data_IF_056325577154
#
_entry.id   IF_056325577154
#
_cell.length_a   1.000
_cell.length_b   1.000
_cell.length_c   1.000
_cell.angle_alpha   90.00
_cell.angle_beta   90.00
_cell.angle_gamma   90.00
#
_symmetry.space_group_name_H-M   'P 1'
#
loop_
_entity.id
_entity.type
_entity.pdbx_description
1 polymer ?
#
# COMPACT_ATOMS: atom_id res chain seq x y z
N UNK A 1 -11.93 -69.27 -17.92
CA UNK A 1 -10.49 -68.36 -17.75
C UNK A 1 -11.65 -67.19 -17.11
N UNK A 2 -11.24 -67.18 -15.49
CA UNK A 2 -11.26 -66.58 -14.49
C UNK A 2 -10.01 -65.12 -13.73
N UNK A 3 -10.22 -64.18 -13.99
CA UNK A 3 -9.86 -63.46 -12.96
C UNK A 3 -8.67 -62.26 -13.36
N UNK A 4 -8.19 -61.56 -13.50
CA UNK A 4 -8.06 -59.87 -12.04
C UNK A 4 -8.02 -58.73 -13.16
N UNK A 5 -8.72 -57.73 -12.72
CA UNK A 5 -8.34 -56.65 -11.40
C UNK A 5 -8.51 -55.60 -11.59
N UNK A 6 -9.66 -55.72 -10.14
CA UNK A 6 -9.64 -54.14 -9.47
C UNK A 6 -10.28 -52.88 -9.82
N UNK A 7 -11.55 -52.71 -9.45
CA UNK A 7 -12.06 -51.16 -9.07
C UNK A 7 -11.44 -50.92 -8.03
N UNK A 8 -10.85 -49.16 -8.29
CA UNK A 8 -10.01 -48.49 -7.05
C UNK A 8 -10.54 -46.78 -7.85
N UNK A 9 -11.81 -46.83 -6.76
CA UNK A 9 -12.41 -45.21 -6.81
C UNK A 9 -11.46 -44.48 -5.80
N UNK A 10 -10.74 -42.99 -6.17
CA UNK A 10 -10.11 -42.38 -5.64
C UNK A 10 -10.08 -40.65 -5.85
N UNK A 11 -11.50 -39.79 -5.17
CA UNK A 11 -11.89 -38.54 -5.41
C UNK A 11 -10.85 -37.95 -5.15
N UNK A 12 -10.72 -36.68 -5.61
CA UNK A 12 -10.53 -35.56 -5.74
C UNK A 12 -8.95 -35.02 -4.57
N UNK A 13 -8.55 -34.10 -5.13
CA UNK A 13 -7.95 -32.93 -4.68
C UNK A 13 -7.21 -32.28 -5.97
N UNK A 14 -7.68 -31.41 -6.33
CA UNK A 14 -8.05 -30.24 -5.77
C UNK A 14 -6.51 -29.24 -5.63
N UNK A 15 -5.96 -28.13 -6.64
CA UNK A 15 -5.43 -26.50 -6.16
C UNK A 15 -4.21 -26.70 -6.33
N UNK A 16 -3.66 -26.74 -7.79
CA UNK A 16 -1.74 -25.90 -7.76
C UNK A 16 -2.17 -25.07 -8.23
N UNK A 17 -3.50 -24.01 -8.43
CA UNK A 17 -3.80 -22.84 -8.63
C UNK A 17 -2.23 -22.17 -8.52
N UNK A 18 -1.15 -22.06 -8.42
CA UNK A 18 0.17 -21.54 -7.67
C UNK A 18 -0.37 -19.69 -7.96
N UNK A 19 -1.24 -18.96 -7.43
CA UNK A 19 -1.74 -18.19 -7.43
C UNK A 19 -0.17 -17.48 -6.26
N UNK A 20 0.87 -17.66 -7.21
CA UNK A 20 1.64 -16.18 -7.16
C UNK A 20 0.70 -15.15 -7.77
N UNK A 21 -0.02 -14.53 -7.23
CA UNK A 21 0.47 -13.57 -6.16
C UNK A 21 2.02 -12.86 -6.51
N UNK A 22 1.56 -12.59 -8.03
CA UNK A 22 1.76 -10.98 -8.68
C UNK A 22 1.33 -10.08 -7.64
N UNK A 23 1.80 -9.77 -6.51
CA UNK A 23 1.62 -8.73 -6.11
C UNK A 23 1.25 -7.53 -7.48
N UNK A 24 0.20 -7.50 -7.97
CA UNK A 24 0.03 -6.64 -8.65
C UNK A 24 0.13 -4.90 -7.02
N UNK A 25 1.07 -4.59 -7.44
CA UNK A 25 1.61 -3.53 -7.05
C UNK A 25 1.70 -2.79 -8.40
N UNK A 26 0.94 -2.78 -9.07
CA UNK A 26 0.57 -1.97 -10.22
C UNK A 26 -0.89 -1.43 -10.43
N UNK A 27 -1.35 -1.38 -9.63
CA UNK A 27 -2.20 0.12 -9.00
C UNK A 27 -1.38 0.62 -7.80
N UNK A 28 -0.20 1.62 -8.38
CA UNK A 28 -0.43 3.08 -8.37
C UNK A 28 0.54 3.82 -8.75
N UNK A 29 1.11 3.91 -9.82
CA UNK A 29 2.13 4.34 -10.61
C UNK A 29 2.16 5.93 -11.01
N UNK A 30 1.34 6.51 -10.62
CA UNK A 30 0.97 7.43 -10.76
C UNK A 30 1.22 8.26 -9.43
N UNK A 31 0.77 8.23 -8.32
CA UNK A 31 0.58 8.78 -7.29
C UNK A 31 2.14 8.24 -5.96
N UNK A 32 2.87 7.91 -6.71
CA UNK A 32 4.29 7.36 -6.09
C UNK A 32 5.38 8.35 -6.74
N UNK A 33 4.97 9.54 -7.06
CA UNK A 33 5.51 10.92 -7.49
C UNK A 33 4.68 12.28 -6.65
N UNK A 34 3.48 11.35 -5.75
CA UNK A 34 2.90 13.31 -4.59
C UNK A 34 3.81 13.02 -3.60
N UNK A 35 4.08 14.04 -3.02
CA UNK A 35 4.27 14.50 -1.80
C UNK A 35 2.96 14.87 -0.84
N UNK A 36 3.30 14.00 0.56
CA UNK A 36 1.74 13.84 0.81
C UNK A 36 2.38 14.49 2.51
N UNK A 37 1.33 15.41 3.57
CA UNK A 37 1.33 15.73 4.68
C UNK A 37 1.47 15.10 5.74
N UNK A 38 1.69 15.33 6.57
CA UNK A 38 1.77 14.19 7.62
C UNK A 38 2.38 15.16 8.73
N UNK A 39 1.51 14.60 10.31
CA UNK A 39 2.08 15.74 11.49
C UNK A 39 3.86 15.15 11.53
N UNK A 40 4.47 16.72 11.74
CA UNK A 40 5.66 16.65 11.56
C UNK A 40 6.53 15.35 12.51
N UNK A 41 5.96 15.22 13.62
CA UNK A 41 6.78 14.55 14.97
C UNK A 41 6.40 12.79 14.23
N UNK A 42 5.33 12.87 13.33
CA UNK A 42 4.92 11.41 13.13
C UNK A 42 5.56 11.11 11.70
N UNK A 43 5.89 12.19 11.00
CA UNK A 43 6.84 11.85 9.88
C UNK A 43 8.26 11.82 10.81
N UNK A 44 8.57 12.35 11.17
CA UNK A 44 10.15 12.19 11.68
C UNK A 44 10.74 10.53 12.54
N UNK A 45 9.67 10.32 13.35
CA UNK A 45 9.49 8.53 13.94
C UNK A 45 9.51 8.25 12.84
N UNK A 46 8.86 7.86 11.74
CA UNK A 46 8.67 6.77 10.69
C UNK A 46 9.96 7.05 9.98
N UNK A 47 10.19 7.68 9.67
CA UNK A 47 11.69 7.99 8.69
C UNK A 47 12.62 7.24 9.54
N UNK A 48 12.81 7.42 11.09
CA UNK A 48 14.00 6.46 11.77
C UNK A 48 13.63 5.08 11.91
N UNK A 49 12.26 4.84 12.18
CA UNK A 49 11.97 3.58 12.16
C UNK A 49 11.46 2.62 11.25
N UNK A 50 11.13 3.64 10.15
CA UNK A 50 10.56 2.76 8.83
C UNK A 50 9.37 2.34 9.21
N UNK A 51 8.42 3.03 9.53
CA UNK A 51 6.97 2.68 10.22
C UNK A 51 6.08 3.27 9.11
N UNK A 52 5.13 2.83 8.70
CA UNK A 52 4.39 2.82 7.69
C UNK A 52 3.85 4.42 8.40
N UNK A 53 2.82 5.83 7.90
CA UNK A 53 2.62 6.55 7.98
C UNK A 53 1.40 6.81 7.30
N UNK A 54 0.15 7.84 7.90
CA UNK A 54 -0.82 7.94 7.32
C UNK A 54 -0.80 9.10 6.56
N UNK A 55 -1.33 9.92 5.57
CA UNK A 55 -1.27 11.10 4.89
C UNK A 55 -2.59 12.03 5.66
N UNK A 56 -2.81 13.18 5.38
CA UNK A 56 -4.19 14.18 5.77
C UNK A 56 -4.96 13.55 4.56
N UNK A 57 -4.45 12.95 3.22
CA UNK A 57 -5.41 12.69 2.38
C UNK A 57 -6.24 11.20 2.78
N UNK A 58 -5.23 10.61 3.74
CA UNK A 58 -5.55 8.70 4.00
C UNK A 58 -4.58 7.76 3.35
N UNK A 59 -3.89 8.26 2.56
CA UNK A 59 -3.06 7.32 1.85
C UNK A 59 -1.56 6.71 2.87
N UNK A 60 -1.13 5.70 3.16
CA UNK A 60 -1.07 5.19 4.03
C UNK A 60 0.61 4.69 3.20
N UNK A 61 1.75 5.18 3.75
CA UNK A 61 3.24 4.84 3.01
C UNK A 61 4.15 4.70 3.96
N UNK A 62 5.53 4.14 3.89
CA UNK A 62 6.72 4.19 4.82
C UNK A 62 7.52 5.65 4.03
N UNK A 63 8.15 6.31 4.46
CA UNK A 63 8.96 7.14 3.84
C UNK A 63 10.40 6.65 3.50
N UNK A 64 10.70 7.00 2.50
CA UNK A 64 12.08 6.11 1.69
C UNK A 64 12.93 7.43 1.08
N UNK A 65 12.17 8.32 0.46
CA UNK A 65 12.51 9.36 -0.17
C UNK A 65 12.58 11.01 -0.04
N UNK A 66 13.13 11.69 -0.18
CA UNK A 66 13.21 13.09 -0.23
C UNK A 66 11.99 13.62 -0.62
N UNK A 67 10.62 14.12 -0.11
CA UNK A 67 9.29 14.74 -0.41
C UNK A 67 9.89 15.51 -1.37
N UNK A 68 10.88 16.52 -1.08
CA UNK A 68 11.24 18.03 -1.71
C UNK A 68 11.45 17.91 -2.87
N UNK A 69 11.52 16.60 -3.71
CA UNK A 69 11.97 16.32 -4.87
C UNK A 69 10.74 16.40 -6.13
N UNK A 70 9.02 16.13 -5.17
CA UNK A 70 8.25 15.71 -5.99
C UNK A 70 6.84 16.99 -5.39
N UNK A 71 6.15 17.12 -6.16
CA UNK A 71 5.07 18.22 -5.93
C UNK A 71 3.84 17.72 -4.85
N UNK A 72 3.41 18.07 -4.06
CA UNK A 72 2.67 18.17 -3.27
C UNK A 72 1.36 17.70 -3.89
N UNK A 73 0.55 16.38 -2.84
CA UNK A 73 -0.87 16.44 -3.22
C UNK A 73 -1.93 17.27 -3.05
N UNK A 74 -2.54 17.73 -3.81
CA UNK A 74 -3.61 18.54 -4.54
C UNK A 74 -4.61 18.54 -2.86
N UNK A 75 -5.28 17.53 -2.81
CA UNK A 75 -6.11 17.13 -1.13
C UNK A 75 -5.35 17.43 -0.29
N UNK A 76 -4.21 17.13 0.05
CA UNK A 76 -3.14 17.31 1.04
C UNK A 76 -2.81 18.85 1.17
N UNK A 77 -2.68 19.56 0.32
CA UNK A 77 -2.36 20.67 0.47
C UNK A 77 -3.77 21.67 0.64
N UNK A 78 -4.79 21.47 0.36
CA UNK A 78 -6.38 22.32 0.41
C UNK A 78 -6.75 21.85 1.98
N UNK A 79 -5.95 20.87 2.89
CA UNK A 79 -6.18 20.60 4.13
C UNK A 79 -5.36 21.02 4.82
N UNK A 80 -4.33 21.21 4.48
CA UNK A 80 -3.11 22.11 4.82
C UNK A 80 -3.57 23.61 4.81
N UNK A 81 -3.86 24.24 3.71
CA UNK A 81 -4.30 25.67 3.48
C UNK A 81 -5.18 25.54 4.55
N UNK A 82 -6.58 25.01 4.69
CA UNK A 82 -7.52 25.23 5.71
C UNK A 82 -7.29 25.59 7.32
N UNK A 83 -6.13 24.60 7.20
CA UNK A 83 -5.61 23.87 8.71
C UNK A 83 -4.89 25.94 9.30
N UNK A 84 -3.57 25.89 7.95
CA UNK A 84 -3.08 26.40 8.46
C UNK A 84 -3.87 28.39 9.05
N UNK A 85 -4.75 28.79 7.68
CA UNK A 85 -5.42 30.02 7.54
C UNK A 85 -6.55 30.14 8.87
N UNK A 86 -6.57 29.18 9.86
CA UNK A 86 -6.96 29.24 10.80
C UNK A 86 -6.48 29.28 12.51
N UNK A 87 -5.21 29.05 12.11
CA UNK A 87 -3.77 29.04 13.29
C UNK A 87 -3.55 30.90 13.19
N UNK A 88 -3.71 31.54 12.34
CA UNK A 88 -3.02 33.27 12.21
C UNK A 88 -4.75 33.86 13.21
N UNK A 89 -5.25 33.67 14.34
CA UNK A 89 -5.75 34.56 14.81
C UNK A 89 -5.57 34.16 16.64
#
# INVERSE_FOLDING_TARGET
MFAERTAGFGTGVLEDTRVERDLRTTDDGDHERLSHFVPKDKLMEAMVNGTPVVALCGKVWVPSRDPERYPVCPECKEIWESMREGDDE
#
